data_IF_583197339008
#
_entry.id   IF_583197339008
#
_cell.length_a   1.000
_cell.length_b   1.000
_cell.length_c   1.000
_cell.angle_alpha   90.00
_cell.angle_beta   90.00
_cell.angle_gamma   90.00
#
_symmetry.space_group_name_H-M   'P 1'
#
loop_
_entity.id
_entity.type
_entity.pdbx_description
1 polymer ?
#
# COMPACT_ATOMS: atom_id res chain seq x y z
N UNK A 1 22.65 1.72 13.94
CA UNK A 1 22.73 3.02 13.32
C UNK A 1 21.80 2.35 12.11
N UNK A 2 20.56 2.80 12.00
CA UNK A 2 18.88 2.69 12.19
C UNK A 2 18.64 3.43 10.78
N UNK A 3 18.58 3.00 10.09
CA UNK A 3 18.54 4.26 8.57
C UNK A 3 16.59 4.30 8.93
N UNK A 4 16.15 5.21 9.24
CA UNK A 4 15.24 5.72 9.13
C UNK A 4 14.63 5.69 8.05
N UNK A 5 14.09 4.61 7.62
CA UNK A 5 13.50 4.37 6.04
C UNK A 5 12.28 4.93 6.45
N UNK A 6 12.30 5.45 5.09
CA UNK A 6 10.64 6.00 4.33
C UNK A 6 10.12 5.30 4.49
N UNK A 7 8.95 4.91 5.59
CA UNK A 7 7.49 4.33 5.90
C UNK A 7 7.08 3.93 4.58
N UNK A 8 7.47 3.02 3.43
CA UNK A 8 6.95 2.42 1.89
C UNK A 8 5.52 1.97 2.34
N UNK A 9 5.18 1.58 1.36
CA UNK A 9 4.54 0.29 1.21
C UNK A 9 5.64 -1.57 1.54
N UNK A 10 5.40 -2.08 1.96
CA UNK A 10 6.21 -3.37 2.31
C UNK A 10 6.76 -3.84 1.27
N UNK A 11 7.74 -4.03 0.62
CA UNK A 11 8.01 -4.97 -0.36
C UNK A 11 7.91 -6.32 -0.61
N UNK A 12 7.20 -6.91 0.21
CA UNK A 12 6.28 -7.89 0.15
C UNK A 12 4.84 -7.86 -1.05
N UNK A 13 4.51 -6.68 -0.31
CA UNK A 13 3.03 -6.67 -1.14
C UNK A 13 3.62 -6.15 -2.66
N UNK A 14 4.90 -5.20 -2.92
CA UNK A 14 5.48 -4.58 -3.97
C UNK A 14 5.44 -5.95 -5.05
N UNK A 15 6.08 -7.11 -4.46
CA UNK A 15 7.06 -8.23 -4.88
C UNK A 15 5.70 -9.10 -5.55
N UNK A 16 4.92 -9.07 -4.57
CA UNK A 16 3.36 -10.23 -5.16
C UNK A 16 2.27 -9.28 -5.68
N UNK A 17 2.17 -8.48 -5.49
CA UNK A 17 0.54 -7.60 -5.53
C UNK A 17 1.17 -6.17 -6.60
N UNK A 18 0.30 -5.50 -7.85
CA UNK A 18 0.86 -4.44 -8.78
C UNK A 18 -0.89 -3.77 -8.30
N UNK A 19 -0.13 -2.75 -7.88
CA UNK A 19 -1.11 -1.20 -7.82
C UNK A 19 -2.57 -1.29 -8.85
N UNK A 20 -3.12 -1.55 -8.34
CA UNK A 20 -4.87 -1.33 -9.07
C UNK A 20 -5.71 -0.01 -8.55
N UNK A 21 -5.33 0.58 -7.91
CA UNK A 21 -6.54 1.89 -7.17
C UNK A 21 -5.41 2.88 -6.05
N UNK A 22 -4.88 4.03 -6.71
CA UNK A 22 -4.54 5.42 -5.57
C UNK A 22 -6.11 6.08 -5.58
N UNK A 23 -6.18 6.37 -4.34
CA UNK A 23 -6.92 7.95 -4.27
C UNK A 23 -6.19 9.14 -3.33
N UNK A 24 -6.03 9.82 -3.52
CA UNK A 24 -5.02 11.10 -2.80
C UNK A 24 -5.91 12.31 -2.50
N UNK A 25 -5.93 12.66 -0.53
CA UNK A 25 -6.98 13.74 -0.23
C UNK A 25 -5.71 14.83 0.28
N UNK A 26 -5.18 15.30 -0.31
CA UNK A 26 -4.49 16.50 -0.63
C UNK A 26 -5.12 17.82 0.00
N UNK A 27 -4.46 18.34 1.56
CA UNK A 27 -5.39 18.84 2.33
C UNK A 27 -4.44 20.28 2.50
N UNK A 28 -3.24 20.12 2.35
CA UNK A 28 -2.00 21.12 2.95
C UNK A 28 -0.87 21.40 2.13
N UNK A 29 -0.25 22.51 1.76
CA UNK A 29 1.42 22.65 1.17
C UNK A 29 2.15 22.59 2.55
N UNK A 30 3.50 22.15 2.36
CA UNK A 30 4.61 21.97 3.14
C UNK A 30 5.93 22.38 2.20
N UNK A 31 6.54 23.43 3.20
CA UNK A 31 7.61 23.98 2.56
C UNK A 31 9.07 23.11 2.71
N UNK A 32 9.79 23.91 2.27
CA UNK A 32 11.23 23.28 2.01
C UNK A 32 11.84 22.78 3.15
N UNK A 33 11.77 23.48 4.38
CA UNK A 33 12.24 23.18 5.68
C UNK A 33 11.34 22.76 6.75
N UNK A 34 10.42 22.22 6.21
CA UNK A 34 9.45 21.04 6.51
C UNK A 34 9.91 19.63 6.69
N UNK A 35 9.46 19.51 8.00
CA UNK A 35 9.85 17.49 8.02
C UNK A 35 8.58 17.20 7.89
N UNK A 36 8.69 15.86 7.15
CA UNK A 36 7.65 15.27 7.42
C UNK A 36 7.84 13.77 7.74
N UNK A 37 6.39 13.01 8.25
CA UNK A 37 6.68 11.82 8.70
C UNK A 37 5.28 11.10 7.53
N UNK A 38 6.26 10.24 7.19
CA UNK A 38 4.88 8.99 6.38
C UNK A 38 5.08 7.88 7.51
N UNK A 39 3.35 7.75 6.98
CA UNK A 39 2.42 6.23 8.61
C UNK A 39 1.41 5.56 7.29
N UNK A 40 1.76 4.30 7.76
CA UNK A 40 1.06 3.36 6.75
C UNK A 40 0.49 2.40 7.37
N UNK A 41 -1.03 2.10 7.48
CA UNK A 41 -1.86 1.15 7.74
C UNK A 41 -1.99 0.20 6.95
N UNK A 42 -1.89 -0.97 7.01
CA UNK A 42 -2.09 -2.33 6.06
C UNK A 42 -3.56 -2.80 6.39
N UNK A 43 -4.45 -3.46 5.72
CA UNK A 43 -5.63 -3.85 5.82
C UNK A 43 -5.85 -5.00 4.90
N UNK A 44 -5.94 -6.31 5.19
CA UNK A 44 -6.70 -7.13 4.19
C UNK A 44 -7.83 -7.51 4.37
N UNK A 45 -8.68 -7.30 2.93
CA UNK A 45 -10.22 -7.92 2.67
C UNK A 45 -10.68 -8.88 3.77
N UNK A 46 -9.64 -9.84 4.19
CA UNK A 46 -9.93 -10.82 4.89
C UNK A 46 -10.77 -10.78 6.50
N UNK A 47 -10.60 -9.47 7.08
CA UNK A 47 -11.41 -9.16 8.09
C UNK A 47 -12.88 -8.71 8.41
N UNK A 48 -13.42 -8.27 7.01
CA UNK A 48 -14.69 -8.12 6.99
C UNK A 48 -15.45 -9.45 7.22
N UNK A 49 -16.45 -9.02 8.25
CA UNK A 49 -17.40 -10.65 8.23
C UNK A 49 -18.84 -10.79 7.20
N UNK A 50 -18.53 -11.79 6.69
CA UNK A 50 -19.71 -12.71 6.09
C UNK A 50 -20.82 -12.09 5.02
N UNK A 51 -20.02 -11.39 3.93
CA UNK A 51 -20.87 -11.64 2.35
C UNK A 51 -20.14 -11.17 1.18
N UNK A 52 -19.35 -11.86 0.50
CA UNK A 52 -19.26 -12.37 -0.75
C UNK A 52 -18.35 -13.10 -1.17
N UNK A 53 -18.57 -14.18 -1.30
CA UNK A 53 -17.75 -15.33 -2.52
C UNK A 53 -17.62 -15.58 -3.79
N UNK A 54 -16.21 -14.86 -3.83
CA UNK A 54 -15.79 -14.71 -5.30
C UNK A 54 -14.92 -13.91 -5.59
N UNK A 55 -13.94 -13.73 -5.74
CA UNK A 55 -12.82 -12.75 -6.48
C UNK A 55 -12.08 -11.74 -5.52
N UNK A 56 -12.32 -11.36 -4.53
CA UNK A 56 -11.68 -10.89 -3.47
C UNK A 56 -10.47 -11.27 -2.34
N UNK A 57 -10.41 -12.51 -2.42
CA UNK A 57 -9.83 -13.09 -1.58
C UNK A 57 -7.73 -12.81 -1.38
N UNK A 58 -7.25 -11.71 -2.15
CA UNK A 58 -6.13 -11.42 -1.63
C UNK A 58 -6.09 -9.89 -2.29
N UNK A 59 -7.54 -9.23 -2.05
CA UNK A 59 -6.85 -7.54 -1.87
C UNK A 59 -6.35 -6.97 -0.66
N UNK A 60 -5.19 -5.78 -1.06
CA UNK A 60 -4.37 -5.94 0.27
C UNK A 60 -4.84 -4.15 0.13
N UNK A 61 -5.18 -3.38 0.97
CA UNK A 61 -5.54 -2.13 1.00
C UNK A 61 -4.65 -1.45 1.82
N UNK A 62 -4.23 -0.30 1.34
CA UNK A 62 -2.88 0.68 2.38
C UNK A 62 -3.41 1.81 2.61
N UNK A 63 -3.72 2.67 3.81
CA UNK A 63 -4.10 3.61 4.36
C UNK A 63 -2.66 4.70 4.39
N UNK A 64 -2.79 5.56 4.03
CA UNK A 64 -1.39 5.95 3.99
C UNK A 64 -1.50 7.91 4.70
N UNK A 65 -0.85 7.92 5.65
CA UNK A 65 -0.79 9.20 6.20
C UNK A 65 0.69 10.15 6.14
N UNK A 66 0.64 10.99 5.24
CA UNK A 66 1.76 12.33 5.44
C UNK A 66 1.37 13.69 6.36
N UNK A 67 2.50 13.83 7.41
CA UNK A 67 2.19 14.80 8.25
C UNK A 67 3.24 15.64 8.63
N UNK A 68 3.29 16.50 9.02
CA UNK A 68 4.49 17.10 10.06
C UNK A 68 4.91 16.45 10.98
N UNK A 69 5.88 17.15 11.82
CA UNK A 69 6.70 16.15 12.96
C UNK A 69 5.77 16.62 14.36
N UNK A 70 4.99 17.60 13.89
CA UNK A 70 4.10 18.25 14.48
C UNK A 70 2.34 17.37 14.80
N UNK A 71 2.30 16.36 13.99
CA UNK A 71 1.19 15.58 13.75
C UNK A 71 0.01 16.33 12.53
N UNK A 72 0.33 17.51 12.53
CA UNK A 72 -0.63 18.51 11.34
C UNK A 72 -0.61 17.50 9.82
N UNK A 73 -1.45 17.18 9.54
CA UNK A 73 -1.64 16.03 8.55
C UNK A 73 -1.41 17.45 7.40
N UNK A 74 -0.73 16.23 6.31
CA UNK A 74 -0.83 17.14 4.49
C UNK A 74 -1.05 16.52 3.77
N UNK A 75 -0.97 14.93 3.48
CA UNK A 75 -2.22 14.39 2.95
C UNK A 75 -2.40 13.04 3.60
N UNK A 76 -3.80 12.54 2.62
CA UNK A 76 -4.10 11.20 3.13
C UNK A 76 -4.31 10.41 1.98
N UNK A 77 -3.82 9.44 1.88
CA UNK A 77 -4.01 8.50 0.85
C UNK A 77 -4.53 7.26 0.85
N UNK A 78 -4.80 6.46 -0.07
CA UNK A 78 -5.65 4.95 -0.04
C UNK A 78 -5.15 4.43 -1.67
N UNK A 79 -4.30 3.14 -1.05
CA UNK A 79 -4.17 2.95 -2.23
C UNK A 79 -4.79 0.88 -2.51
N UNK A 80 -5.02 0.46 -3.49
CA UNK A 80 -5.64 -0.95 -3.37
C UNK A 80 -4.17 -1.75 -4.21
N UNK A 81 -3.88 -3.07 -3.82
CA UNK A 81 -3.03 -3.76 -4.59
C UNK A 81 -3.69 -5.34 -4.86
N UNK A 82 -4.05 -5.85 -5.78
CA UNK A 82 -4.31 -6.77 -6.32
C UNK A 82 -3.29 -7.42 -6.81
N UNK A 83 -3.09 -8.84 -6.31
CA UNK A 83 -1.97 -9.87 -7.09
C UNK A 83 -2.34 -10.23 -7.81
N UNK A 84 -0.76 -9.64 -8.69
CA UNK A 84 0.19 -10.20 -10.05
C UNK A 84 -0.62 -11.42 -10.78
N UNK A 85 -0.91 -11.54 -11.75
CA UNK A 85 -1.08 -12.59 -12.56
C UNK A 85 -0.05 -13.28 -13.14
N UNK A 86 0.41 -14.26 -12.38
CA UNK A 86 1.13 -15.25 -12.38
C UNK A 86 1.17 -15.98 -14.08
N UNK A 87 1.15 -15.43 -15.26
CA UNK A 87 1.85 -15.66 -16.38
C UNK A 87 2.27 -17.38 -16.67
N UNK A 88 1.23 -18.13 -16.95
CA UNK A 88 1.40 -19.65 -17.11
C UNK A 88 2.49 -19.94 -17.54
N UNK A 89 3.34 -18.82 -18.46
CA UNK A 89 4.66 -19.37 -19.02
C UNK A 89 6.07 -19.37 -18.21
N UNK A 90 5.49 -18.88 -16.58
CA UNK A 90 6.85 -19.16 -15.94
C UNK A 90 6.62 -20.73 -15.26
N UNK A 91 5.29 -21.09 -15.01
CA UNK A 91 4.75 -22.52 -14.56
C UNK A 91 5.12 -23.49 -15.63
N UNK A 92 5.47 -23.36 -16.44
CA UNK A 92 6.06 -24.38 -18.00
C UNK A 92 7.34 -24.34 -18.09
N UNK A 93 8.16 -23.55 -17.13
CA UNK A 93 9.96 -23.23 -17.25
C UNK A 93 10.78 -24.55 -15.88
N UNK A 94 9.67 -24.64 -14.82
CA UNK A 94 10.02 -25.72 -13.77
C UNK A 94 10.00 -27.35 -14.40
N UNK A 95 9.58 -27.36 -15.17
CA UNK A 95 9.43 -28.81 -15.71
C UNK A 95 10.03 -29.22 -16.36
N UNK A 96 11.21 -28.70 -17.14
CA UNK A 96 12.26 -29.30 -18.34
C UNK A 96 13.42 -29.14 -17.78
#
# INVERSE_FOLDING_TARGET
MDSEGLHSVPLSIMESHELSSMTLEYKRECGKKNKLQSLIAISSADDDDGCNVGHNEHLIECNHLLQLEDGVEIMRGRTQWRPKLVHNFDIMNLDM
#
